data_IF_375289582677
#
_entry.id   IF_375289582677
#
_cell.length_a   1.000
_cell.length_b   1.000
_cell.length_c   1.000
_cell.angle_alpha   90.00
_cell.angle_beta   90.00
_cell.angle_gamma   90.00
#
_symmetry.space_group_name_H-M   'P 1'
#
loop_
_entity.id
_entity.type
_entity.pdbx_description
1 polymer ?
#
# COMPACT_ATOMS: atom_id res chain seq x y z
N UNK A 1 0.38 -57.73 1.28
CA UNK A 1 1.75 -57.05 0.86
C UNK A 1 1.41 -55.89 0.16
N UNK A 2 -0.32 -55.99 0.20
CA UNK A 2 -0.46 -54.49 -0.60
C UNK A 2 -1.42 -53.51 0.30
N UNK A 3 -1.62 -54.17 1.26
CA UNK A 3 -2.27 -53.09 2.79
C UNK A 3 -1.49 -52.14 2.92
N UNK A 4 0.18 -52.60 3.47
CA UNK A 4 1.07 -51.60 3.71
C UNK A 4 1.53 -50.25 2.54
N UNK A 5 1.43 -51.08 1.27
CA UNK A 5 1.85 -50.02 0.52
C UNK A 5 0.91 -48.74 0.40
N UNK A 6 -0.22 -49.13 0.38
CA UNK A 6 -1.71 -47.61 0.34
C UNK A 6 -1.49 -47.31 1.75
N UNK A 7 -0.90 -47.64 2.53
CA UNK A 7 -0.83 -46.97 3.62
C UNK A 7 0.10 -46.09 4.10
N UNK A 8 1.47 -46.21 3.62
CA UNK A 8 2.33 -45.57 3.14
C UNK A 8 2.48 -44.19 1.90
N UNK A 9 1.69 -44.42 0.69
CA UNK A 9 1.42 -43.31 -0.40
C UNK A 9 0.29 -42.37 -0.08
N UNK A 10 -0.92 -42.93 1.40
CA UNK A 10 -1.62 -41.81 1.99
C UNK A 10 -0.70 -41.15 2.93
N UNK A 11 -0.02 -41.69 3.26
CA UNK A 11 0.92 -41.00 4.44
C UNK A 11 1.56 -39.72 3.78
N UNK A 12 2.78 -40.06 2.69
CA UNK A 12 3.33 -39.10 1.86
C UNK A 12 2.25 -37.96 1.15
N UNK A 13 1.20 -38.36 0.76
CA UNK A 13 0.56 -37.10 0.38
C UNK A 13 -0.32 -36.04 1.09
N UNK A 14 -0.20 -36.49 2.69
CA UNK A 14 -1.23 -35.55 3.47
C UNK A 14 0.25 -34.73 3.88
N UNK A 15 1.71 -34.82 3.39
CA UNK A 15 2.47 -33.80 4.33
C UNK A 15 2.80 -32.97 3.20
N UNK A 16 1.99 -32.78 2.19
CA UNK A 16 2.09 -31.57 1.21
C UNK A 16 1.14 -30.43 1.31
N UNK A 17 0.01 -30.73 2.16
CA UNK A 17 -1.11 -29.72 2.51
C UNK A 17 -1.04 -28.92 3.06
N UNK A 18 -0.01 -28.70 4.19
CA UNK A 18 0.60 -27.78 4.88
C UNK A 18 1.53 -25.97 4.44
N UNK A 19 1.82 -26.56 3.38
CA UNK A 19 2.86 -25.87 3.05
C UNK A 19 1.79 -24.36 2.33
N UNK A 20 0.93 -24.25 1.62
CA UNK A 20 0.10 -23.19 1.12
C UNK A 20 -0.51 -22.18 1.87
N UNK A 21 0.05 -21.57 3.01
CA UNK A 21 -0.65 -20.44 3.15
C UNK A 21 0.60 -19.66 4.33
N UNK A 22 1.61 -19.03 3.96
CA UNK A 22 2.74 -18.09 4.35
C UNK A 22 2.73 -17.14 2.68
N UNK A 23 1.83 -16.95 2.54
CA UNK A 23 1.80 -14.96 1.42
C UNK A 23 2.00 -14.31 3.35
N UNK A 24 3.15 -14.12 3.24
CA UNK A 24 4.01 -13.37 4.50
C UNK A 24 3.16 -11.88 4.16
N UNK A 25 2.51 -11.49 4.89
CA UNK A 25 2.46 -10.04 5.37
C UNK A 25 3.81 -9.88 6.00
N UNK A 26 4.64 -9.26 5.25
CA UNK A 26 5.58 -8.75 6.06
C UNK A 26 4.50 -7.59 6.46
N UNK A 27 4.19 -7.23 7.38
CA UNK A 27 3.73 -5.95 8.13
C UNK A 27 5.24 -5.29 8.67
N UNK A 28 5.61 -4.86 7.37
CA UNK A 28 6.42 -3.29 7.75
C UNK A 28 6.31 -3.22 9.46
N UNK A 29 7.25 -3.18 10.06
CA UNK A 29 7.49 -2.60 11.25
C UNK A 29 6.48 -1.00 11.10
N UNK A 30 6.95 -0.36 10.38
CA UNK A 30 6.60 1.04 10.11
C UNK A 30 5.41 1.05 9.76
N UNK A 31 4.82 0.02 9.12
CA UNK A 31 3.36 0.13 8.42
C UNK A 31 2.31 0.59 9.64
N UNK A 32 1.39 1.39 9.48
CA UNK A 32 0.17 1.88 10.41
C UNK A 32 -1.05 1.46 10.09
N UNK A 33 -1.37 1.44 8.49
CA UNK A 33 -2.79 1.11 8.07
C UNK A 33 -2.24 0.56 6.76
N UNK A 34 -2.79 -0.27 6.39
CA UNK A 34 -3.12 -0.67 4.69
C UNK A 34 -4.23 -0.79 4.02
N UNK A 35 -4.20 -0.40 2.85
CA UNK A 35 -6.16 -0.32 2.19
C UNK A 35 -4.93 -0.63 0.94
N UNK A 36 -5.29 -2.48 0.46
CA UNK A 36 -4.96 -2.80 -0.79
C UNK A 36 -3.16 -2.97 -0.82
N UNK A 37 -2.83 -2.47 -1.75
CA UNK A 37 -1.34 -2.40 -1.94
C UNK A 37 -1.10 -1.10 -1.48
N UNK A 38 -2.02 -0.03 -1.22
CA UNK A 38 -1.41 1.41 -0.49
C UNK A 38 -1.35 1.35 0.96
N UNK A 39 -0.05 1.51 1.72
CA UNK A 39 0.71 1.60 3.05
C UNK A 39 0.79 3.29 3.63
N UNK A 40 -0.17 3.41 4.60
CA UNK A 40 0.55 4.32 5.34
C UNK A 40 1.35 4.08 6.50
N UNK A 41 2.71 4.80 6.42
CA UNK A 41 3.78 4.39 7.12
C UNK A 41 3.39 5.43 8.32
N UNK A 42 4.10 5.04 9.71
CA UNK A 42 4.00 5.94 10.96
C UNK A 42 5.20 6.92 10.39
N UNK A 43 6.26 6.91 9.88
CA UNK A 43 6.63 8.08 9.66
C UNK A 43 6.64 9.13 8.80
N UNK A 44 5.14 8.76 7.75
CA UNK A 44 4.41 9.61 6.79
C UNK A 44 3.62 10.46 7.77
N UNK A 45 2.85 9.70 8.90
CA UNK A 45 2.08 10.72 10.05
C UNK A 45 2.52 11.50 10.66
N UNK A 46 3.73 10.72 11.17
CA UNK A 46 4.81 11.73 12.08
C UNK A 46 5.38 13.18 11.16
N UNK A 47 5.63 13.39 9.84
CA UNK A 47 5.97 14.10 9.38
C UNK A 47 4.88 14.83 8.98
N UNK A 48 3.29 14.56 8.23
CA UNK A 48 2.21 15.29 8.74
C UNK A 48 1.72 15.93 10.16
N UNK A 49 2.41 15.90 11.18
CA UNK A 49 2.37 16.22 12.35
C UNK A 49 2.59 17.42 12.44
N UNK A 50 1.93 18.57 12.99
CA UNK A 50 2.29 19.91 13.48
C UNK A 50 3.22 19.39 14.61
N UNK A 51 4.16 20.00 14.96
CA UNK A 51 5.01 20.57 16.28
C UNK A 51 4.29 21.34 17.30
N UNK A 52 4.70 20.93 18.33
CA UNK A 52 4.14 21.76 19.53
C UNK A 52 2.61 21.11 20.20
N UNK A 53 2.36 20.23 19.20
CA UNK A 53 0.60 19.53 20.07
C UNK A 53 0.61 18.75 21.27
N UNK A 54 -0.29 19.24 21.89
CA UNK A 54 -0.77 18.29 23.33
C UNK A 54 -1.05 16.63 22.69
N UNK A 55 -0.58 16.20 23.79
CA UNK A 55 -0.97 14.70 23.70
C UNK A 55 -2.47 14.13 23.05
N UNK A 56 -3.36 14.89 24.12
CA UNK A 56 -4.70 15.10 22.97
C UNK A 56 -5.04 15.41 21.46
N UNK A 57 -4.30 16.40 21.84
CA UNK A 57 -4.26 17.13 20.02
C UNK A 57 -3.67 15.81 18.99
N UNK A 58 -2.72 15.48 19.49
CA UNK A 58 -1.85 14.73 18.53
C UNK A 58 -2.73 13.23 18.21
N UNK A 59 -3.44 12.60 19.43
CA UNK A 59 -4.17 11.38 18.83
C UNK A 59 -5.32 11.94 17.88
N UNK A 60 -5.81 12.83 18.80
CA UNK A 60 -6.63 13.80 17.71
C UNK A 60 -6.78 13.79 15.76
N UNK A 61 -5.57 14.47 15.62
CA UNK A 61 -4.65 15.01 14.71
C UNK A 61 -4.80 13.67 13.82
N UNK A 62 -3.73 12.62 14.18
CA UNK A 62 -3.72 11.20 14.05
C UNK A 62 -4.87 10.31 13.54
N UNK A 63 -5.89 10.46 14.22
CA UNK A 63 -7.11 9.70 14.28
C UNK A 63 -7.52 10.04 12.89
N UNK A 64 -8.06 11.78 12.92
CA UNK A 64 -8.07 12.50 11.35
C UNK A 64 -7.71 12.34 10.17
N UNK A 65 -6.16 12.25 10.38
CA UNK A 65 -5.10 11.95 9.57
C UNK A 65 -5.18 10.55 8.74
N UNK A 66 -5.57 9.44 9.57
CA UNK A 66 -5.86 8.29 9.57
C UNK A 66 -6.97 8.06 8.19
N UNK A 67 -8.24 8.55 8.97
CA UNK A 67 -9.80 9.00 8.48
C UNK A 67 -9.45 8.95 6.91
N UNK A 68 -8.46 10.42 7.08
CA UNK A 68 -8.97 10.82 5.68
C UNK A 68 -8.27 10.34 4.64
N UNK A 69 -6.64 9.89 4.85
CA UNK A 69 -6.11 9.02 3.83
C UNK A 69 -6.33 7.74 3.57
N UNK A 70 -7.36 6.91 4.59
CA UNK A 70 -8.13 6.08 4.18
C UNK A 70 -9.26 6.24 3.17
N UNK A 71 -9.88 7.08 3.28
CA UNK A 71 -10.94 7.81 2.46
C UNK A 71 -10.67 8.22 0.52
N UNK A 72 -9.29 9.05 0.99
CA UNK A 72 -8.75 9.97 -0.27
C UNK A 72 -8.32 8.21 -1.15
N UNK A 73 -7.57 7.06 -0.27
CA UNK A 73 -7.09 6.48 -1.20
C UNK A 73 -8.27 5.24 -1.97
N UNK A 74 -9.57 5.47 -1.08
CA UNK A 74 -10.14 4.98 -1.52
C UNK A 74 -11.80 5.47 -2.25
N UNK A 75 -11.65 6.60 -2.21
CA UNK A 75 -11.70 7.09 -3.58
C UNK A 75 -11.28 7.42 -4.90
N UNK A 76 -9.67 7.53 -4.74
CA UNK A 76 -9.34 7.32 -5.64
C UNK A 76 -8.62 6.00 -6.52
N UNK A 77 -9.11 4.98 -6.03
CA UNK A 77 -9.45 3.34 -6.64
C UNK A 77 -10.62 3.51 -7.47
N UNK A 78 -11.42 4.93 -6.90
CA UNK A 78 -13.02 4.05 -7.51
C UNK A 78 -12.85 5.36 -8.82
N UNK A 79 -12.07 6.51 -8.56
CA UNK A 79 -11.86 7.50 -9.78
C UNK A 79 -11.76 6.67 -10.96
N UNK A 80 -10.18 6.04 -10.59
CA UNK A 80 -9.42 4.99 -11.47
C UNK A 80 -10.51 4.45 -12.58
N UNK A 81 -11.86 4.00 -11.77
CA UNK A 81 -12.15 2.82 -12.41
C UNK A 81 -13.40 3.17 -13.38
N UNK A 82 -14.01 4.93 -12.92
CA UNK A 82 -15.27 5.03 -13.16
C UNK A 82 -14.85 6.35 -14.30
N UNK A 83 -13.54 6.86 -14.35
CA UNK A 83 -13.11 7.86 -15.20
C UNK A 83 -13.22 7.25 -16.28
N UNK A 84 -13.09 7.74 -17.42
CA UNK A 84 -13.19 7.09 -18.67
C UNK A 84 -12.27 7.78 -19.70
N UNK A 85 -11.69 8.77 -19.15
CA UNK A 85 -10.55 9.37 -19.92
C UNK A 85 -9.20 9.54 -18.97
N UNK A 86 -8.76 8.37 -18.16
CA UNK A 86 -7.68 8.03 -17.51
C UNK A 86 -6.70 8.48 -18.35
N UNK A 87 -6.34 8.06 -19.63
CA UNK A 87 -5.29 8.04 -20.28
C UNK A 87 -5.03 9.68 -20.82
N UNK A 88 -6.07 10.35 -20.57
CA UNK A 88 -5.61 11.86 -21.42
C UNK A 88 -5.02 12.46 -19.86
N UNK A 89 -5.39 12.30 -18.67
CA UNK A 89 -4.75 12.43 -17.34
C UNK A 89 -3.21 11.91 -17.73
N UNK A 90 -2.98 10.98 -17.75
CA UNK A 90 -1.74 10.30 -17.75
C UNK A 90 -0.65 10.96 -18.64
N UNK A 91 -1.12 11.64 -20.08
CA UNK A 91 -0.68 12.53 -20.66
C UNK A 91 -0.22 13.77 -20.61
N UNK A 92 -0.89 14.42 -19.59
CA UNK A 92 -1.10 15.79 -18.65
C UNK A 92 -0.04 15.48 -18.04
N UNK A 93 0.31 14.58 -17.24
CA UNK A 93 0.88 14.35 -16.49
C UNK A 93 2.78 14.40 -16.49
N UNK A 94 2.78 13.71 -18.01
CA UNK A 94 3.64 13.39 -18.62
C UNK A 94 4.38 14.41 -18.84
N UNK A 95 3.43 15.41 -19.96
CA UNK A 95 3.56 16.73 -20.52
C UNK A 95 3.94 17.30 -19.04
N UNK A 96 3.64 17.52 -17.69
CA UNK A 96 3.86 18.59 -16.82
C UNK A 96 5.74 18.11 -16.58
N UNK A 97 5.62 16.39 -16.35
CA UNK A 97 6.63 16.42 -15.78
C UNK A 97 8.05 16.36 -16.96
N UNK A 98 7.64 16.48 -17.86
CA UNK A 98 8.61 17.28 -18.90
C UNK A 98 8.82 18.69 -18.50
N UNK A 99 8.15 19.58 -18.72
CA UNK A 99 8.20 20.96 -18.61
C UNK A 99 8.94 21.26 -17.23
N UNK A 100 8.67 20.56 -16.22
CA UNK A 100 9.33 20.67 -15.03
C UNK A 100 10.93 20.40 -15.39
N UNK A 101 11.20 19.00 -15.78
CA UNK A 101 12.50 18.81 -16.15
C UNK A 101 13.44 19.56 -17.24
N UNK A 102 12.70 19.76 -17.84
CA UNK A 102 13.33 21.10 -19.03
C UNK A 102 13.60 22.48 -17.97
N UNK A 103 12.70 22.95 -17.06
CA UNK A 103 12.72 24.13 -16.32
C UNK A 103 13.57 23.87 -15.00
N UNK A 104 13.46 23.08 -14.25
CA UNK A 104 14.79 22.93 -13.60
C UNK A 104 16.35 22.42 -14.10
N UNK A 105 16.78 21.94 -15.47
CA UNK A 105 17.79 22.07 -15.95
C UNK A 105 17.98 23.75 -16.77
N UNK A 106 17.25 24.28 -16.83
CA UNK A 106 17.72 25.47 -17.34
C UNK A 106 18.28 26.27 -15.96
N UNK A 107 17.69 26.12 -15.05
CA UNK A 107 18.04 26.67 -13.71
C UNK A 107 19.73 26.44 -13.24
N UNK A 108 19.95 25.35 -13.85
CA UNK A 108 21.90 25.22 -13.83
C UNK A 108 22.23 25.26 -14.53
N UNK A 109 21.65 26.34 -15.78
CA UNK A 109 23.33 26.89 -16.69
C UNK A 109 23.38 28.09 -16.60
#
# INVERSE_FOLDING_TARGET
MYKVSIIVLCAAFSACLFTACRSGLQSDENSLVQVGDEILSRQELADAMPEGLSRADSTDFADKYIRRWICDVLLYRMAQKNIPDIERIDALVEKYRRDLVIFEYRKRL
#
